data_IF_052621049747
#
_entry.id   IF_052621049747
#
_cell.length_a   1.000
_cell.length_b   1.000
_cell.length_c   1.000
_cell.angle_alpha   90.00
_cell.angle_beta   90.00
_cell.angle_gamma   90.00
#
_symmetry.space_group_name_H-M   'P 1'
#
loop_
_entity.id
_entity.type
_entity.pdbx_description
1 polymer ?
#
# COMPACT_ATOMS: atom_id res chain seq x y z
N UNK A 1 2.80 -4.00 19.72
CA UNK A 1 3.69 -3.78 18.46
C UNK A 1 2.88 -2.78 17.54
N UNK A 2 3.38 -2.22 17.30
CA UNK A 2 2.85 -0.62 17.02
C UNK A 2 3.42 -0.72 15.22
N UNK A 3 2.61 -0.51 14.29
CA UNK A 3 3.06 0.14 12.93
C UNK A 3 3.51 1.64 12.99
N UNK A 4 4.80 1.30 12.10
CA UNK A 4 5.02 2.97 11.48
C UNK A 4 4.48 4.16 11.57
N UNK A 5 2.94 3.85 10.75
CA UNK A 5 1.49 4.21 10.91
C UNK A 5 0.87 4.79 12.35
N UNK A 6 1.55 4.49 12.94
CA UNK A 6 1.40 4.91 14.56
C UNK A 6 -0.16 3.47 14.89
N UNK A 7 -0.44 2.58 14.23
CA UNK A 7 -1.45 2.41 14.20
C UNK A 7 -1.61 0.87 15.56
N UNK A 8 -2.53 0.61 16.09
CA UNK A 8 -2.41 -0.08 17.04
C UNK A 8 -2.57 -1.71 16.36
N UNK A 9 -1.65 -2.41 16.14
CA UNK A 9 -1.92 -4.41 15.32
C UNK A 9 -2.70 -4.53 16.95
N UNK A 10 -3.45 -5.12 16.52
CA UNK A 10 -4.75 -5.82 17.75
C UNK A 10 -4.35 -7.43 17.54
N UNK A 11 -3.91 -8.09 16.41
CA UNK A 11 -3.56 -9.35 15.59
C UNK A 11 -2.38 -9.38 15.12
N UNK A 12 -1.51 -10.05 15.48
CA UNK A 12 -0.18 -10.23 14.55
C UNK A 12 -0.25 -11.46 13.42
N UNK A 13 -1.65 -11.73 13.08
CA UNK A 13 -2.18 -12.68 11.94
C UNK A 13 -2.23 -11.86 10.67
N UNK A 14 -2.87 -9.81 11.09
CA UNK A 14 -2.94 -9.06 9.73
C UNK A 14 -1.63 -8.44 9.93
N UNK A 15 -0.33 -8.77 10.36
CA UNK A 15 0.73 -8.30 9.75
C UNK A 15 0.71 -8.42 8.13
N UNK A 16 0.61 -7.34 7.14
CA UNK A 16 0.61 -7.68 5.77
C UNK A 16 2.34 -6.56 5.25
N UNK A 17 3.44 -7.69 4.95
CA UNK A 17 4.80 -6.97 5.08
C UNK A 17 4.12 -6.07 3.99
N UNK A 18 5.12 -5.23 3.86
CA UNK A 18 5.49 -4.12 2.85
C UNK A 18 6.43 -4.95 2.23
N UNK A 19 6.06 -5.32 0.79
CA UNK A 19 7.07 -5.89 -0.63
C UNK A 19 8.46 -5.19 -0.24
N UNK A 20 8.26 -3.74 -0.20
CA UNK A 20 9.43 -3.28 -0.77
C UNK A 20 10.28 -3.26 0.52
N UNK A 21 9.97 -2.86 1.53
CA UNK A 21 10.48 -2.52 2.89
C UNK A 21 10.68 -3.48 4.02
N UNK A 22 9.58 -4.67 3.53
CA UNK A 22 9.19 -5.64 4.18
C UNK A 22 9.08 -5.11 6.14
N UNK A 23 8.88 -3.51 6.13
CA UNK A 23 8.05 -3.38 7.76
C UNK A 23 6.75 -3.93 7.71
N UNK A 24 6.03 -4.44 8.86
CA UNK A 24 4.94 -4.63 9.54
C UNK A 24 3.78 -3.51 9.25
N UNK A 25 3.10 -3.73 8.25
CA UNK A 25 1.87 -3.15 7.74
C UNK A 25 0.52 -3.47 8.93
N UNK A 26 -0.06 -2.51 9.37
CA UNK A 26 -1.60 -2.95 9.70
C UNK A 26 -2.31 -2.45 8.68
N UNK A 27 -3.37 -3.31 8.38
CA UNK A 27 -4.69 -2.91 7.61
C UNK A 27 -4.97 -1.67 7.81
N UNK A 28 -4.64 -0.77 8.00
CA UNK A 28 -5.50 0.90 8.24
C UNK A 28 -4.53 1.23 7.35
N UNK A 29 -3.13 1.02 7.13
CA UNK A 29 -2.19 1.24 6.49
C UNK A 29 -1.32 1.02 5.17
N UNK A 30 -1.71 -0.31 5.11
CA UNK A 30 -1.66 -1.80 4.05
C UNK A 30 -2.31 -0.74 2.57
N UNK A 31 -1.56 -1.05 1.96
CA UNK A 31 -1.83 -0.56 0.45
C UNK A 31 -1.71 -1.59 -0.25
N UNK A 32 -3.09 -2.39 -0.99
CA UNK A 32 -2.55 -3.54 -2.06
C UNK A 32 -2.43 -2.71 -3.58
N UNK A 33 -1.47 -3.17 -3.86
CA UNK A 33 -1.10 -3.04 -5.54
C UNK A 33 -0.96 -4.21 -6.72
N UNK A 34 -1.74 -4.14 -7.24
CA UNK A 34 -1.55 -5.32 -8.54
C UNK A 34 -1.10 -6.71 -7.72
N UNK A 35 -1.88 -6.70 -6.43
CA UNK A 35 -1.91 -8.03 -5.44
C UNK A 35 -0.51 -8.41 -4.67
N UNK A 36 0.29 -7.24 -4.38
CA UNK A 36 0.95 -7.25 -3.47
C UNK A 36 1.00 -6.32 -2.56
N UNK A 37 1.46 -6.35 -1.37
CA UNK A 37 1.05 -4.74 -0.06
C UNK A 37 2.22 -4.25 0.32
N UNK A 38 1.92 -3.05 0.35
CA UNK A 38 3.04 -1.84 0.30
C UNK A 38 2.17 -1.01 1.53
N UNK A 39 3.59 -0.47 2.20
CA UNK A 39 2.92 0.50 3.37
C UNK A 39 2.79 1.80 2.50
N UNK A 40 2.10 2.70 3.34
CA UNK A 40 2.12 4.08 3.06
C UNK A 40 2.77 4.91 2.29
N UNK A 41 4.10 4.73 2.38
CA UNK A 41 5.39 5.34 2.15
C UNK A 41 5.75 4.95 1.00
N UNK A 42 5.89 3.08 0.88
CA UNK A 42 6.47 2.84 -0.19
C UNK A 42 5.59 2.56 -1.32
N UNK A 43 4.11 2.49 -1.13
CA UNK A 43 2.78 2.78 -2.18
C UNK A 43 2.44 4.75 -2.45
N UNK A 44 3.28 5.37 -1.41
CA UNK A 44 3.49 6.87 -2.32
C UNK A 44 4.39 7.04 -3.21
N UNK A 45 5.58 6.29 -3.09
CA UNK A 45 6.84 6.21 -4.32
C UNK A 45 6.19 6.10 -5.35
N UNK A 46 5.69 4.23 -5.47
CA UNK A 46 5.01 3.50 -6.54
C UNK A 46 4.04 4.40 -7.06
N UNK A 47 3.16 4.98 -6.27
CA UNK A 47 1.47 5.65 -6.90
C UNK A 47 1.94 6.77 -7.55
N UNK A 48 3.05 7.73 -7.13
CA UNK A 48 3.82 9.07 -7.83
C UNK A 48 4.46 8.51 -8.88
N UNK A 49 4.92 7.42 -9.44
CA UNK A 49 5.46 6.59 -10.58
C UNK A 49 4.15 6.31 -11.56
N UNK A 50 3.13 6.36 -10.60
CA UNK A 50 1.79 5.68 -11.77
C UNK A 50 0.78 7.06 -11.63
N UNK A 51 0.88 7.76 -11.17
CA UNK A 51 0.35 9.61 -11.65
C UNK A 51 0.69 10.39 -12.58
N UNK A 52 1.98 9.30 -13.71
CA UNK A 52 1.68 9.47 -14.97
C UNK A 52 1.07 8.44 -15.43
N UNK A 53 -0.35 9.32 -16.60
CA UNK A 53 -1.07 8.60 -16.91
C UNK A 53 -2.27 8.21 -16.29
N UNK A 54 -3.03 8.04 -15.65
CA UNK A 54 -4.72 7.66 -15.67
C UNK A 54 -4.50 8.25 -17.02
N UNK A 55 -4.58 6.75 -18.27
CA UNK A 55 -5.32 7.01 -19.26
C UNK A 55 -6.75 7.08 -19.28
N UNK A 56 -7.41 7.95 -19.76
CA UNK A 56 -8.78 8.41 -19.84
C UNK A 56 -9.58 6.84 -20.42
N UNK A 57 -10.82 7.05 -19.74
CA UNK A 57 -11.29 5.89 -20.33
C UNK A 57 -11.53 5.61 -21.54
N UNK A 58 -11.19 4.80 -22.86
CA UNK A 58 -11.53 4.99 -24.09
C UNK A 58 -13.08 4.72 -24.37
N UNK A 59 -13.44 6.23 -24.63
CA UNK A 59 -15.23 6.27 -24.97
C UNK A 59 -14.67 5.30 -26.35
N UNK A 60 -15.42 4.29 -26.35
CA UNK A 60 -15.69 3.76 -27.27
C UNK A 60 -18.11 4.55 -28.46
N UNK A 61 -17.35 5.52 -29.00
CA UNK A 61 -18.46 5.77 -29.51
C UNK A 61 -19.36 4.88 -30.40
#
# INVERSE_FOLDING_TARGET
>A
MNCDCGGQIKHSFHHLGCVECGQPCCPACAISLESATYCRDCAGNVLEAVLIKASAPFEIV
#
